data_IF_332193831842
#
_entry.id   IF_332193831842
#
_cell.length_a   1.000
_cell.length_b   1.000
_cell.length_c   1.000
_cell.angle_alpha   90.00
_cell.angle_beta   90.00
_cell.angle_gamma   90.00
#
_symmetry.space_group_name_H-M   'P 1'
#
loop_
_entity.id
_entity.type
_entity.pdbx_description
1 polymer ?
#
# COMPACT_ATOMS: atom_id res chain seq x y z
N UNK A 1 5.94 4.13 19.54
CA UNK A 1 7.07 4.70 20.31
C UNK A 1 7.62 3.59 20.80
N UNK A 2 8.96 3.19 21.05
CA UNK A 2 9.90 1.84 21.53
C UNK A 2 10.26 2.97 22.98
N UNK A 3 10.42 1.54 23.89
CA UNK A 3 11.21 1.42 25.23
C UNK A 3 12.42 2.19 24.73
N UNK A 4 12.75 3.57 25.38
CA UNK A 4 14.37 4.02 25.67
C UNK A 4 14.39 4.97 24.46
N UNK A 5 13.18 5.39 23.78
CA UNK A 5 13.03 6.22 22.74
C UNK A 5 12.90 7.99 23.16
N UNK A 6 13.74 8.59 23.03
CA UNK A 6 13.26 10.27 23.27
C UNK A 6 11.85 10.33 22.38
N UNK A 7 11.16 10.86 23.43
CA UNK A 7 9.34 11.13 23.03
C UNK A 7 9.59 12.52 21.92
N UNK A 8 9.31 11.77 20.94
CA UNK A 8 9.12 12.82 19.66
C UNK A 8 7.59 12.98 19.58
N UNK A 9 6.92 14.13 20.15
CA UNK A 9 5.61 14.57 20.19
C UNK A 9 4.88 15.39 19.12
N UNK A 10 5.85 15.65 17.80
CA UNK A 10 5.43 16.39 16.92
C UNK A 10 4.30 15.79 16.23
N UNK A 11 4.14 14.39 15.92
CA UNK A 11 2.95 14.14 15.14
C UNK A 11 2.13 13.05 15.77
N UNK A 12 1.19 13.41 16.79
CA UNK A 12 0.35 12.80 17.49
C UNK A 12 -0.90 12.22 16.44
N UNK A 13 -1.78 11.31 17.30
CA UNK A 13 -3.09 10.90 16.95
C UNK A 13 -3.98 11.90 15.98
N UNK A 14 -4.06 13.03 16.13
CA UNK A 14 -5.07 14.06 15.90
C UNK A 14 -4.27 14.38 14.43
N UNK A 15 -3.08 14.65 14.35
CA UNK A 15 -2.06 15.01 13.35
C UNK A 15 -2.23 13.69 12.47
N UNK A 16 -2.29 12.59 12.42
CA UNK A 16 -2.43 11.44 11.14
C UNK A 16 -3.85 11.09 11.05
N UNK A 17 -4.96 11.74 11.84
CA UNK A 17 -6.39 11.85 11.62
C UNK A 17 -6.69 12.60 10.61
N UNK A 18 -6.13 13.97 10.75
CA UNK A 18 -6.54 15.24 9.93
C UNK A 18 -5.51 14.79 8.38
N UNK A 19 -3.89 14.12 8.44
CA UNK A 19 -3.61 14.00 7.58
C UNK A 19 -4.14 13.15 6.80
N UNK A 20 -4.58 12.07 6.97
CA UNK A 20 -5.30 11.04 6.11
C UNK A 20 -6.21 10.80 6.26
N UNK A 21 -7.65 11.31 7.21
CA UNK A 21 -9.25 11.13 6.63
C UNK A 21 -9.96 12.68 6.79
N UNK A 22 -8.97 13.79 7.32
CA UNK A 22 -9.97 15.08 7.40
C UNK A 22 -10.84 15.35 6.35
N UNK A 23 -12.13 15.93 6.35
CA UNK A 23 -13.29 16.54 5.83
C UNK A 23 -14.39 15.10 5.58
N UNK A 24 -14.05 14.29 6.01
CA UNK A 24 -15.00 12.84 5.96
C UNK A 24 -15.52 12.46 4.68
N UNK A 25 -16.34 11.42 4.67
CA UNK A 25 -16.73 10.30 3.52
C UNK A 25 -17.31 11.35 2.69
N UNK A 26 -18.23 11.68 2.73
CA UNK A 26 -18.90 13.08 1.49
C UNK A 26 -18.16 13.98 0.64
N UNK A 27 -17.14 14.41 1.30
CA UNK A 27 -15.86 15.30 0.86
C UNK A 27 -14.82 16.03 1.80
N UNK A 28 -13.87 14.49 1.03
CA UNK A 28 -12.84 14.84 2.04
C UNK A 28 -11.82 16.12 1.72
N UNK A 29 -10.96 16.30 2.49
CA UNK A 29 -9.89 17.53 2.54
C UNK A 29 -8.77 17.17 1.46
N UNK A 30 -9.02 18.17 0.75
CA UNK A 30 -7.57 18.47 -0.36
C UNK A 30 -6.54 17.88 0.32
N UNK A 31 -5.46 17.13 -0.52
CA UNK A 31 -4.13 16.10 0.34
C UNK A 31 -4.31 15.57 1.18
N UNK A 32 -5.25 15.00 1.59
CA UNK A 32 -5.69 13.51 2.58
C UNK A 32 -5.43 12.48 1.83
N UNK A 33 -4.84 11.17 2.17
CA UNK A 33 -4.96 9.77 1.55
C UNK A 33 -6.68 9.42 1.23
N UNK A 34 -7.62 10.18 2.08
CA UNK A 34 -9.23 9.98 1.71
C UNK A 34 -9.44 10.95 0.32
N UNK A 35 -9.37 11.82 0.61
CA UNK A 35 -9.48 12.70 -0.76
C UNK A 35 -8.56 12.08 -2.06
N UNK A 36 -7.39 11.60 -1.97
CA UNK A 36 -6.82 11.05 -3.12
C UNK A 36 -7.48 10.22 -3.97
N UNK A 37 -8.14 9.10 -3.05
CA UNK A 37 -8.41 7.93 -3.49
C UNK A 37 -10.12 8.12 -4.00
N UNK A 38 -10.91 9.07 -3.28
CA UNK A 38 -12.06 9.37 -3.84
C UNK A 38 -11.84 10.23 -4.98
N UNK A 39 -10.68 11.12 -5.54
CA UNK A 39 -10.48 11.54 -6.38
C UNK A 39 -10.35 10.71 -7.64
N UNK A 40 -9.18 10.16 -7.39
CA UNK A 40 -8.53 8.73 -8.26
C UNK A 40 -10.23 8.10 -8.70
N UNK A 41 -10.94 7.57 -7.94
CA UNK A 41 -11.81 6.89 -8.07
C UNK A 41 -13.21 7.45 -8.69
N UNK A 42 -13.17 9.14 -8.79
CA UNK A 42 -14.37 9.89 -9.21
C UNK A 42 -15.62 9.48 -8.24
N UNK A 43 -15.16 9.79 -6.90
CA UNK A 43 -15.90 9.68 -5.72
C UNK A 43 -16.91 8.15 -5.79
N UNK A 44 -16.26 7.10 -6.24
CA UNK A 44 -16.81 6.05 -6.23
C UNK A 44 -16.15 4.85 -5.07
N UNK A 45 -15.26 5.20 -4.92
CA UNK A 45 -14.28 4.67 -3.26
C UNK A 45 -13.93 6.16 -2.65
N UNK A 46 -13.92 5.22 -0.84
CA UNK A 46 -14.29 6.16 0.16
C UNK A 46 -13.06 5.74 0.89
N UNK A 47 -12.19 6.38 1.77
CA UNK A 47 -11.28 5.57 2.55
C UNK A 47 -11.79 6.45 3.82
N UNK A 48 -11.81 5.76 4.68
CA UNK A 48 -11.76 6.02 6.11
C UNK A 48 -11.27 5.45 7.16
N UNK A 49 -11.22 5.94 8.30
CA UNK A 49 -10.52 5.22 9.15
C UNK A 49 -10.23 5.96 10.38
N UNK A 50 -9.80 5.44 11.80
CA UNK A 50 -9.42 5.70 13.10
C UNK A 50 -8.45 5.59 13.61
N UNK A 51 -7.64 6.43 14.02
CA UNK A 51 -6.23 6.67 14.35
C UNK A 51 -6.54 6.17 16.04
N UNK A 52 -5.27 5.01 16.46
CA UNK A 52 -5.39 4.74 17.61
C UNK A 52 -4.55 5.80 18.46
N UNK A 53 -4.44 5.71 19.69
CA UNK A 53 -3.44 6.48 20.31
C UNK A 53 -2.55 5.99 20.58
N UNK A 54 -0.94 6.86 20.57
CA UNK A 54 0.21 6.29 20.30
C UNK A 54 0.19 5.35 21.94
N UNK A 55 0.61 4.50 21.33
CA UNK A 55 1.45 2.97 22.40
C UNK A 55 3.00 2.99 22.34
N UNK A 56 3.07 2.78 23.33
CA UNK A 56 4.49 2.67 23.86
C UNK A 56 4.82 0.77 23.87
N UNK A 57 5.91 0.41 22.97
CA UNK A 57 6.02 -0.92 23.10
C UNK A 57 7.13 -0.95 23.76
N UNK A 58 6.85 -2.32 24.74
CA UNK A 58 8.58 -2.94 25.42
C UNK A 58 9.52 -3.31 25.11
N UNK A 59 9.68 -3.35 23.87
CA UNK A 59 11.27 -3.98 23.04
C UNK A 59 11.65 -2.38 22.33
N UNK A 60 13.16 -2.07 22.40
CA UNK A 60 13.69 -1.18 21.32
C UNK A 60 13.33 -1.29 19.79
N UNK A 61 13.45 -0.08 19.00
CA UNK A 61 13.57 -0.14 17.74
C UNK A 61 14.21 -1.00 17.01
N UNK A 62 15.64 -1.19 17.56
CA UNK A 62 16.83 -2.06 16.91
C UNK A 62 16.40 -3.35 16.69
N UNK A 63 15.39 -3.75 17.86
CA UNK A 63 15.35 -5.47 17.88
C UNK A 63 13.83 -5.69 17.10
N UNK A 64 13.09 -4.71 16.22
CA UNK A 64 12.57 -4.86 15.20
C UNK A 64 13.14 -4.87 13.81
N UNK A 65 13.61 -3.35 13.99
CA UNK A 65 14.07 -3.16 12.56
C UNK A 65 15.14 -3.64 12.00
N UNK A 66 16.25 -3.92 13.22
CA UNK A 66 18.03 -4.60 12.79
C UNK A 66 17.72 -5.29 11.34
N UNK A 67 18.57 -5.25 10.23
CA UNK A 67 18.85 -6.47 9.54
C UNK A 67 19.78 -7.55 9.66
N UNK A 68 19.19 -8.33 9.36
CA UNK A 68 19.53 -9.98 9.35
C UNK A 68 19.76 -10.62 8.09
N UNK A 69 21.19 -11.65 8.28
CA UNK A 69 21.48 -12.17 7.45
C UNK A 69 20.80 -13.78 7.32
N UNK A 70 19.91 -14.59 5.83
CA UNK A 70 19.27 -14.87 5.46
C UNK A 70 20.74 -16.44 5.74
N UNK A 71 20.34 -17.75 5.77
CA UNK A 71 21.50 -18.49 5.58
C UNK A 71 21.65 -18.75 4.16
N UNK A 72 21.18 -18.31 3.18
CA UNK A 72 21.70 -17.97 1.46
C UNK A 72 23.13 -17.27 1.73
N UNK A 73 23.03 -16.29 2.55
CA UNK A 73 24.20 -15.39 2.91
C UNK A 73 23.05 -13.81 2.12
N UNK A 74 22.30 -14.11 1.47
CA UNK A 74 21.31 -12.57 1.55
C UNK A 74 21.25 -11.68 2.74
N UNK A 75 20.90 -10.77 2.48
CA UNK A 75 20.53 -9.43 3.98
C UNK A 75 18.75 -9.25 3.35
N UNK A 76 18.53 -9.52 4.68
CA UNK A 76 16.47 -9.02 5.07
C UNK A 76 17.01 -8.03 5.80
N UNK A 77 15.89 -6.49 5.69
CA UNK A 77 15.88 -5.80 6.42
C UNK A 77 14.76 -6.12 7.52
N UNK A 78 14.40 -5.41 8.67
CA UNK A 78 13.35 -5.66 9.41
C UNK A 78 13.35 -6.95 9.91
N UNK A 79 14.32 -7.31 10.49
CA UNK A 79 14.01 -8.88 11.39
C UNK A 79 13.01 -9.24 11.58
N UNK A 80 12.48 -8.60 12.57
CA UNK A 80 10.91 -8.91 12.98
C UNK A 80 9.81 -7.92 13.08
N UNK A 81 9.93 -7.61 11.72
CA UNK A 81 8.69 -6.10 10.98
C UNK A 81 7.40 -7.47 11.38
N UNK A 82 7.24 -8.19 11.59
CA UNK A 82 6.13 -8.92 12.07
C UNK A 82 5.69 -9.11 13.43
N UNK A 83 6.69 -9.40 14.12
CA UNK A 83 6.33 -9.46 15.71
C UNK A 83 5.96 -7.58 16.00
N UNK A 84 6.77 -6.63 15.47
CA UNK A 84 6.58 -5.33 15.68
C UNK A 84 5.08 -4.90 15.10
N UNK A 85 4.23 -6.21 14.12
CA UNK A 85 2.95 -5.63 14.02
C UNK A 85 2.06 -6.34 15.33
N UNK A 86 2.74 -7.52 15.76
CA UNK A 86 1.86 -8.76 16.60
C UNK A 86 1.96 -7.45 17.72
N UNK A 87 3.17 -7.03 18.34
CA UNK A 87 3.19 -6.47 19.59
C UNK A 87 2.21 -4.81 19.62
N UNK A 88 2.10 -4.45 18.12
CA UNK A 88 1.63 -2.86 18.09
C UNK A 88 0.27 -3.19 18.72
N UNK A 89 -0.43 -4.09 17.74
CA UNK A 89 -1.84 -4.52 17.80
C UNK A 89 -2.32 -4.94 19.07
N UNK A 90 -1.71 -6.06 20.16
CA UNK A 90 -1.32 -6.24 21.72
C UNK A 90 -1.55 -5.00 22.12
N UNK A 91 -0.40 -3.97 21.60
CA UNK A 91 -0.87 -2.71 22.64
C UNK A 91 -1.69 -2.04 22.30
N UNK A 92 -2.46 -1.65 21.14
CA UNK A 92 -3.43 -1.01 20.86
C UNK A 92 -4.72 -1.81 21.30
N UNK A 93 -4.91 -2.79 21.35
CA UNK A 93 -6.58 -3.69 21.67
C UNK A 93 -6.12 -3.72 23.25
N UNK A 94 -4.68 -3.42 23.73
CA UNK A 94 -4.74 -3.30 26.03
C UNK A 94 -5.26 -1.88 25.83
N UNK A 95 -4.91 -0.75 25.70
CA UNK A 95 -4.95 0.43 25.37
C UNK A 95 -6.59 0.82 25.22
N UNK A 96 -7.27 0.36 24.15
CA UNK A 96 -8.50 0.67 23.79
C UNK A 96 -9.42 -0.60 23.41
N UNK A 97 -9.79 -1.44 25.33
CA UNK A 97 -10.12 -2.80 24.78
C UNK A 97 -11.86 -2.65 24.20
N UNK A 98 -12.07 -1.63 24.06
CA UNK A 98 -13.85 -1.13 23.53
C UNK A 98 -13.90 -0.82 22.43
N UNK A 99 -12.51 -0.78 21.05
CA UNK A 99 -12.39 -0.27 20.09
C UNK A 99 -13.56 -1.29 19.50
N UNK A 100 -14.26 -0.28 18.32
CA UNK A 100 -15.31 -1.30 17.84
C UNK A 100 -15.06 -2.23 16.15
N UNK A 101 -13.84 -3.06 16.48
CA UNK A 101 -12.95 -4.02 15.64
C UNK A 101 -13.72 -4.41 14.34
N UNK A 102 -14.85 -4.94 14.63
CA UNK A 102 -16.01 -5.49 13.76
C UNK A 102 -16.44 -4.13 12.58
N UNK A 103 -16.13 -3.11 13.07
CA UNK A 103 -16.83 -2.12 11.99
C UNK A 103 -15.75 -1.77 10.96
N UNK A 104 -14.47 -2.63 11.00
CA UNK A 104 -13.44 -2.71 10.05
C UNK A 104 -13.08 -3.82 9.12
N UNK A 105 -14.08 -5.16 9.22
CA UNK A 105 -14.46 -5.83 8.93
C UNK A 105 -15.47 -5.90 7.87
N UNK A 106 -16.04 -5.20 6.69
CA UNK A 106 -16.87 -5.19 6.08
C UNK A 106 -16.68 -5.43 4.41
N UNK A 107 -15.38 -5.92 4.30
CA UNK A 107 -15.00 -6.37 2.71
C UNK A 107 -14.84 -8.13 3.03
N UNK A 108 -15.16 -8.56 2.18
CA UNK A 108 -14.76 -10.18 1.17
C UNK A 108 -14.22 -10.32 0.52
N UNK A 109 -13.02 -9.73 0.07
CA UNK A 109 -12.15 -9.67 -1.31
C UNK A 109 -12.14 -11.25 -2.05
N UNK A 110 -12.46 -12.51 -1.35
CA UNK A 110 -12.47 -13.81 -1.55
C UNK A 110 -13.80 -14.27 -1.85
N UNK A 111 -14.92 -13.68 -1.61
CA UNK A 111 -15.77 -14.34 -1.34
C UNK A 111 -16.32 -15.80 -0.68
N UNK A 112 -15.63 -16.07 0.45
CA UNK A 112 -14.99 -17.18 1.05
C UNK A 112 -16.45 -17.71 1.45
N UNK A 113 -17.93 -17.37 1.65
CA UNK A 113 -18.90 -18.45 1.24
C UNK A 113 -19.61 -18.75 0.26
N UNK A 114 -18.96 -18.26 -1.20
CA UNK A 114 -19.36 -18.15 -2.90
C UNK A 114 -20.98 -18.03 -2.89
N UNK A 115 -20.93 -16.85 -2.47
CA UNK A 115 -22.65 -15.82 -2.66
C UNK A 115 -22.40 -15.09 -3.39
N UNK A 116 -21.37 -14.58 -3.86
CA UNK A 116 -21.00 -13.16 -5.06
C UNK A 116 -21.21 -12.04 -4.34
N UNK A 117 -21.18 -12.14 -3.00
CA UNK A 117 -21.15 -10.48 -2.35
C UNK A 117 -19.85 -10.38 -1.46
N UNK A 118 -19.20 -8.99 -2.11
CA UNK A 118 -17.63 -9.00 -1.11
C UNK A 118 -17.84 -8.02 -0.55
N UNK A 119 -19.26 -7.14 -0.23
CA UNK A 119 -19.73 -5.97 0.52
C UNK A 119 -20.58 -7.16 1.98
N UNK A 120 -19.05 -7.77 2.79
CA UNK A 120 -19.68 -8.47 3.24
C UNK A 120 -18.37 -8.74 4.67
N UNK A 121 -18.75 -8.90 6.17
CA UNK A 121 -17.57 -9.36 6.68
C UNK A 121 -17.19 -11.01 6.39
N UNK A 122 -15.41 -10.79 6.46
CA UNK A 122 -14.68 -12.00 6.29
C UNK A 122 -14.36 -12.33 7.73
N UNK A 123 -14.06 -11.50 8.54
CA UNK A 123 -13.44 -11.79 9.63
C UNK A 123 -12.26 -11.58 9.78
N UNK A 124 -11.60 -10.50 9.08
CA UNK A 124 -10.45 -10.16 9.17
C UNK A 124 -10.45 -8.48 8.66
N UNK A 125 -10.18 -7.94 9.58
CA UNK A 125 -9.54 -6.31 9.40
C UNK A 125 -9.36 -5.82 8.26
N UNK A 126 -10.03 -5.29 7.27
CA UNK A 126 -9.70 -4.95 5.84
C UNK A 126 -8.61 -4.50 5.87
N UNK A 127 -8.03 -3.21 6.58
CA UNK A 127 -6.93 -2.57 6.48
C UNK A 127 -6.46 -2.21 7.32
N UNK A 128 -5.06 -2.55 8.12
CA UNK A 128 -4.12 -2.18 8.67
C UNK A 128 -3.12 -1.47 8.63
N UNK A 129 -2.67 0.13 9.00
CA UNK A 129 -1.99 0.73 8.58
C UNK A 129 -1.35 0.89 10.19
N UNK A 130 0.36 0.41 10.67
CA UNK A 130 1.17 0.12 11.38
C UNK A 130 1.70 1.83 11.41
N UNK A 131 1.82 3.29 12.09
CA UNK A 131 2.75 4.20 11.80
C UNK A 131 4.27 3.78 13.03
N UNK A 132 4.61 3.75 12.51
CA UNK A 132 6.19 3.82 14.03
C UNK A 132 6.84 5.05 13.64
N UNK A 133 7.11 5.44 15.45
CA UNK A 133 7.72 6.67 15.75
C UNK A 133 9.32 7.14 14.36
N UNK A 134 9.49 8.06 14.58
CA UNK A 134 10.32 8.95 14.20
C UNK A 134 10.60 8.41 12.51
N UNK A 135 12.15 8.52 11.57
CA UNK A 135 12.71 8.23 10.52
C UNK A 135 12.41 6.99 10.07
N UNK A 136 11.50 6.80 8.87
CA UNK A 136 11.90 5.38 8.33
C UNK A 136 13.04 4.80 7.75
N UNK A 137 13.62 4.01 7.25
CA UNK A 137 14.52 3.32 6.58
C UNK A 137 14.98 4.30 4.92
N UNK A 138 13.46 4.56 4.37
CA UNK A 138 13.51 5.21 3.34
C UNK A 138 13.90 6.43 3.23
N UNK A 139 13.75 7.39 4.22
CA UNK A 139 14.39 8.56 4.31
C UNK A 139 16.05 8.56 4.42
N UNK A 140 16.64 8.01 5.08
CA UNK A 140 18.29 7.40 5.33
C UNK A 140 18.90 7.90 3.61
N UNK A 141 19.35 9.24 3.55
CA UNK A 141 20.27 9.22 2.43
C UNK A 141 21.42 8.16 2.66
N UNK A 142 21.48 7.55 1.76
CA UNK A 142 22.68 6.42 1.12
C UNK A 142 21.85 4.93 1.71
N UNK A 143 21.23 3.98 1.90
CA UNK A 143 20.89 3.32 1.82
C UNK A 143 21.22 1.95 0.95
N UNK A 144 21.27 2.19 -0.28
CA UNK A 144 21.87 1.76 -1.08
C UNK A 144 23.39 0.94 -0.88
N UNK A 145 23.99 2.12 -0.42
CA UNK A 145 25.47 1.83 -0.04
C UNK A 145 25.33 0.98 1.51
N UNK A 146 24.43 1.11 2.23
CA UNK A 146 24.17 0.11 3.54
C UNK A 146 24.23 -1.12 2.57
N UNK A 147 22.72 -1.78 2.08
CA UNK A 147 23.06 -3.12 1.24
C UNK A 147 24.14 -3.28 0.46
N UNK A 148 25.04 -2.55 -0.31
CA UNK A 148 25.91 -2.97 -0.47
C UNK A 148 27.24 -3.02 0.57
N UNK A 149 27.02 -2.92 1.84
CA UNK A 149 28.24 -2.77 3.00
C UNK A 149 27.53 -4.23 3.54
N UNK A 150 26.13 -4.30 3.52
CA UNK A 150 25.55 -5.86 4.17
C UNK A 150 25.73 -6.55 3.49
N UNK A 151 26.21 -6.78 1.53
CA UNK A 151 26.54 -7.91 1.29
C UNK A 151 27.67 -8.27 0.95
N UNK A 152 28.79 -7.60 2.59
CA UNK A 152 30.05 -7.68 2.08
C UNK A 152 30.20 -9.52 3.47
N UNK A 153 29.28 -10.17 3.29
CA UNK A 153 29.59 -11.25 4.37
C UNK A 153 29.99 -11.02 5.83
N UNK A 154 29.53 -9.62 6.28
CA UNK A 154 30.33 -9.08 7.74
C UNK A 154 29.42 -9.93 8.62
N UNK A 155 29.61 -10.36 10.12
CA UNK A 155 28.34 -11.22 10.83
C UNK A 155 28.52 -9.99 12.09
N UNK A 156 28.73 -9.07 12.00
CA UNK A 156 28.56 -8.41 12.80
C UNK A 156 28.69 -6.29 13.23
N UNK A 157 28.32 -5.58 13.33
CA UNK A 157 28.25 -4.03 13.43
C UNK A 157 29.89 -3.74 13.29
N UNK A 158 30.88 -3.94 14.05
CA UNK A 158 32.11 -3.66 13.99
C UNK A 158 32.92 -4.38 12.72
N UNK A 159 32.62 -5.53 12.33
CA UNK A 159 32.72 -5.95 11.09
C UNK A 159 32.51 -5.00 9.29
N UNK A 160 30.81 -4.86 10.10
CA UNK A 160 30.41 -4.04 8.73
C UNK A 160 31.17 -2.66 8.51
N UNK A 161 31.89 -2.02 9.28
CA UNK A 161 32.62 -0.47 9.14
C UNK A 161 31.17 0.43 9.64
N UNK A 162 29.95 0.27 9.86
CA UNK A 162 29.16 1.55 9.85
C UNK A 162 29.18 2.19 10.82
N UNK A 163 29.24 3.41 10.62
CA UNK A 163 29.57 4.66 11.58
C UNK A 163 27.79 4.71 12.59
N UNK A 164 28.10 5.30 13.56
CA UNK A 164 26.28 5.33 14.74
C UNK A 164 25.68 6.02 13.60
N UNK A 165 25.69 6.82 12.80
CA UNK A 165 24.07 7.60 11.51
C UNK A 165 23.58 6.16 11.00
N UNK A 166 24.58 5.60 10.24
CA UNK A 166 24.67 4.02 9.49
C UNK A 166 23.95 3.18 10.22
N UNK A 167 24.64 2.94 11.05
CA UNK A 167 23.71 1.83 12.49
C UNK A 167 22.26 2.56 12.86
N UNK A 168 22.13 3.58 13.47
CA UNK A 168 20.41 4.06 13.49
C UNK A 168 19.61 3.95 12.49
N UNK A 169 20.33 4.17 11.26
CA UNK A 169 19.55 3.51 10.13
C UNK A 169 19.31 2.42 9.89
N UNK A 170 20.19 1.34 9.57
CA UNK A 170 19.83 0.07 9.65
C UNK A 170 19.06 0.04 10.60
N UNK A 171 18.65 0.27 12.13
CA UNK A 171 18.01 -0.16 13.05
C UNK A 171 16.22 0.53 12.82
N UNK A 172 16.26 0.87 11.71
CA UNK A 172 14.36 1.66 11.35
C UNK A 172 14.25 0.69 10.25
N UNK A 173 13.11 0.81 10.44
CA UNK A 173 11.65 -0.09 9.80
C UNK A 173 11.76 0.53 7.92
N UNK A 174 11.36 -0.02 7.38
CA UNK A 174 11.21 -0.17 5.78
C UNK A 174 10.06 0.41 5.42
N UNK A 175 9.11 1.49 5.45
CA UNK A 175 7.89 1.46 4.88
C UNK A 175 7.34 0.58 3.48
N UNK A 176 6.56 -0.33 3.98
CA UNK A 176 6.04 -1.48 3.16
C UNK A 176 4.65 -1.84 3.42
N UNK A 177 4.07 -2.77 2.15
CA UNK A 177 3.06 -3.33 2.29
C UNK A 177 3.33 -4.85 2.42
N UNK A 178 2.68 -5.94 3.91
CA UNK A 178 2.76 -6.92 3.46
C UNK A 178 1.99 -7.95 4.39
N UNK A 179 1.88 -9.02 4.46
CA UNK A 179 0.60 -9.80 5.28
C UNK A 179 1.51 -10.70 6.16
N UNK A 180 0.78 -10.78 7.56
CA UNK A 180 1.67 -11.37 8.18
C UNK A 180 1.57 -13.10 7.72
N UNK A 181 2.47 -13.90 8.11
CA UNK A 181 2.27 -14.91 7.59
C UNK A 181 2.39 -16.40 8.80
N UNK A 182 1.87 -15.51 9.63
CA UNK A 182 2.13 -16.70 11.39
C UNK A 182 0.40 -17.65 10.94
N UNK A 183 0.19 -18.52 11.30
CA UNK A 183 -0.75 -19.29 11.90
C UNK A 183 -1.36 -19.50 10.25
N UNK A 184 -0.70 -20.08 9.21
CA UNK A 184 -0.89 -20.64 8.22
C UNK A 184 -2.19 -21.78 8.21
N UNK A 185 -2.78 -22.17 8.93
CA UNK A 185 -3.35 -23.10 9.26
C UNK A 185 -5.04 -23.03 10.02
N UNK A 186 -4.74 -21.25 10.10
CA UNK A 186 -5.80 -20.49 10.86
C UNK A 186 -6.59 -19.39 10.28
N UNK A 187 -7.17 -19.14 10.95
CA UNK A 187 -8.36 -18.06 10.82
C UNK A 187 -9.26 -18.00 11.40
N UNK A 188 -10.37 -16.43 11.17
CA UNK A 188 -11.30 -16.23 12.17
C UNK A 188 -12.68 -17.22 11.48
N UNK A 189 -13.67 -16.78 12.20
CA UNK A 189 -14.73 -18.26 12.36
C UNK A 189 -16.18 -17.39 11.88
N UNK A 190 -16.22 -17.21 10.43
CA UNK A 190 -17.00 -16.95 9.62
C UNK A 190 -18.74 -17.73 9.43
N UNK A 191 -19.98 -17.83 9.64
CA UNK A 191 -20.97 -18.55 9.58
C UNK A 191 -20.76 -19.83 9.82
N UNK A 192 -19.61 -20.05 11.05
CA UNK A 192 -19.25 -21.55 11.82
C UNK A 192 -18.10 -22.19 11.15
N UNK A 193 -17.87 -21.76 9.69
CA UNK A 193 -16.56 -21.97 8.82
C UNK A 193 -15.60 -21.19 9.09
N UNK A 194 -14.12 -22.01 9.07
CA UNK A 194 -12.89 -21.56 9.23
C UNK A 194 -12.45 -20.55 7.77
N UNK A 195 -12.08 -19.54 8.40
CA UNK A 195 -11.42 -18.42 6.85
C UNK A 195 -10.11 -19.01 6.84
N UNK A 196 -9.57 -19.43 6.60
CA UNK A 196 -7.53 -20.11 6.52
C UNK A 196 -7.01 -19.71 5.58
N UNK A 197 -6.55 -17.79 6.25
CA UNK A 197 -5.61 -17.35 5.09
C UNK A 197 -4.33 -17.32 6.39
N UNK A 198 -4.53 -17.59 7.66
CA UNK A 198 -3.42 -17.20 8.77
C UNK A 198 -3.80 -15.79 9.08
N UNK A 199 -2.67 -15.06 9.77
CA UNK A 199 -2.49 -13.68 10.69
C UNK A 199 -2.62 -14.02 11.98
N UNK A 200 -3.06 -13.17 12.63
CA UNK A 200 -3.08 -12.80 14.29
C UNK A 200 -4.52 -12.52 14.24
N UNK A 201 -4.84 -12.91 15.25
CA UNK A 201 -6.18 -12.68 16.25
C UNK A 201 -5.78 -11.93 17.20
N UNK A 202 -6.68 -10.81 17.06
CA UNK A 202 -6.43 -9.35 17.94
C UNK A 202 -7.22 -9.56 19.44
N UNK A 203 -7.85 -10.87 19.39
CA UNK A 203 -8.50 -11.13 20.67
C UNK A 203 -9.93 -10.77 21.00
N UNK A 204 -10.49 -10.24 19.52
CA UNK A 204 -11.93 -10.49 19.53
C UNK A 204 -12.72 -11.81 18.80
N UNK A 205 -11.41 -12.97 18.08
CA UNK A 205 -12.36 -13.46 17.13
C UNK A 205 -12.46 -12.67 15.81
N UNK A 206 -11.75 -11.16 15.64
CA UNK A 206 -11.35 -10.70 14.56
C UNK A 206 -9.79 -11.13 13.98
N UNK A 207 -9.15 -11.14 12.93
CA UNK A 207 -8.16 -11.22 12.60
C UNK A 207 -7.46 -9.86 11.72
N UNK A 208 -6.12 -9.96 11.63
CA UNK A 208 -5.51 -9.08 10.54
C UNK A 208 -4.44 -9.69 10.09
N UNK A 209 -4.44 -9.92 9.24
CA UNK A 209 -3.40 -10.52 7.61
C UNK A 209 -2.37 -9.26 7.05
N UNK A 210 -3.36 -8.56 6.17
CA UNK A 210 -2.90 -7.49 5.66
C UNK A 210 -1.93 -6.58 6.68
N UNK A 211 -1.37 -6.03 6.04
CA UNK A 211 -0.93 -4.93 6.95
C UNK A 211 0.42 -3.75 6.49
N UNK A 212 -0.05 -2.34 6.50
CA UNK A 212 0.65 -1.60 5.49
C UNK A 212 1.78 -0.79 6.87
N UNK A 213 2.83 -0.76 6.74
CA UNK A 213 3.66 0.10 8.00
C UNK A 213 4.50 1.34 7.21
N UNK A 214 4.37 2.46 8.17
CA UNK A 214 4.90 3.49 7.75
C UNK A 214 5.50 3.98 8.46
N UNK A 215 6.19 5.16 8.55
CA UNK A 215 7.27 5.75 9.56
C UNK A 215 6.28 7.14 9.68
N UNK A 216 6.87 8.07 11.02
CA UNK A 216 5.69 9.32 10.92
C UNK A 216 5.97 10.24 10.32
N UNK A 217 7.28 10.52 9.70
CA UNK A 217 7.91 11.07 8.54
C UNK A 217 7.68 10.74 7.46
N UNK A 218 7.51 9.74 7.16
CA UNK A 218 6.65 9.30 5.79
C UNK A 218 6.04 10.37 5.02
N UNK A 219 5.78 10.40 3.88
CA UNK A 219 5.67 11.43 2.78
C UNK A 219 3.72 10.70 2.61
N UNK A 220 3.08 11.79 2.13
CA UNK A 220 1.90 11.44 1.99
C UNK A 220 1.83 10.34 0.73
N UNK A 221 2.35 10.56 0.09
CA UNK A 221 2.64 9.61 -1.31
C UNK A 221 2.92 8.53 -1.13
N UNK A 222 4.32 8.38 -0.29
CA UNK A 222 4.26 6.52 0.37
C UNK A 222 3.25 6.17 0.85
N UNK A 223 2.58 7.06 1.56
CA UNK A 223 1.43 6.24 2.21
C UNK A 223 0.26 5.81 1.01
N UNK A 224 0.02 7.01 0.24
CA UNK A 224 -0.77 6.39 -0.86
C UNK A 224 -0.51 5.17 -1.91
N UNK A 225 0.87 5.05 -2.04
CA UNK A 225 1.48 3.83 -2.69
C UNK A 225 1.14 2.62 -2.12
N UNK A 226 1.62 2.53 -0.85
CA UNK A 226 1.59 0.99 -0.05
C UNK A 226 -0.17 1.09 -0.22
N UNK A 227 -1.17 1.88 -0.01
CA UNK A 227 -2.79 1.78 0.20
C UNK A 227 -2.83 1.23 -0.85
N UNK A 228 -2.26 1.55 -2.50
CA UNK A 228 -2.50 1.30 -3.45
C UNK A 228 -2.12 -0.93 -3.65
N UNK A 229 -1.29 -0.99 -2.86
CA UNK A 229 -1.40 -2.33 -2.82
C UNK A 229 -2.22 -3.17 -2.11
N UNK A 230 -2.47 -2.38 -0.70
CA UNK A 230 -3.73 -3.09 -0.27
C UNK A 230 -4.95 -3.06 -1.16
N UNK A 231 -5.13 -2.06 -1.84
CA UNK A 231 -6.16 -2.17 -3.23
C UNK A 231 -5.93 -3.53 -4.07
N UNK A 232 -4.78 -4.13 -4.36
CA UNK A 232 -4.05 -5.33 -4.85
C UNK A 232 -3.11 -4.48 -6.45
N UNK A 233 -3.01 -2.71 -6.27
CA UNK A 233 -2.54 -2.66 -7.34
C UNK A 233 -1.00 -3.40 -7.19
N UNK A 234 -0.16 -3.91 -8.00
CA UNK A 234 1.48 -3.83 -8.24
C UNK A 234 2.23 -2.91 -8.35
N UNK A 235 3.59 -3.10 -7.71
CA UNK A 235 4.62 -2.04 -8.27
C UNK A 235 4.71 -1.66 -9.48
N UNK A 236 4.57 -0.50 -10.52
CA UNK A 236 5.03 -0.61 -11.97
C UNK A 236 6.22 -0.35 -12.13
N UNK A 237 7.48 0.00 -11.17
CA UNK A 237 8.73 0.13 -11.18
C UNK A 237 9.57 -1.29 -11.81
N UNK A 238 10.66 -0.95 -12.25
CA UNK A 238 11.40 -2.40 -12.38
C UNK A 238 12.47 -2.39 -11.69
N UNK A 239 12.54 -3.58 -10.69
CA UNK A 239 13.78 -3.67 -9.73
C UNK A 239 14.96 -3.75 -9.92
N UNK A 240 15.26 -3.63 -11.73
CA UNK A 240 16.70 -3.76 -12.26
C UNK A 240 17.28 -2.77 -12.85
N UNK A 241 16.43 -1.99 -13.81
CA UNK A 241 17.50 -0.94 -14.53
C UNK A 241 16.67 0.07 -14.67
N UNK A 242 15.51 0.37 -14.80
CA UNK A 242 14.66 1.87 -14.79
C UNK A 242 13.21 1.75 -14.40
N UNK A 243 12.88 2.93 -13.98
CA UNK A 243 11.20 3.04 -13.77
C UNK A 243 10.85 2.71 -15.29
N UNK A 244 9.55 2.09 -15.70
CA UNK A 244 9.13 2.02 -16.69
C UNK A 244 7.94 3.34 -16.19
N UNK A 245 7.67 4.06 -15.41
CA UNK A 245 6.79 5.11 -15.55
C UNK A 245 7.40 6.44 -14.49
N UNK A 246 8.16 5.89 -14.12
CA UNK A 246 8.91 7.09 -13.30
C UNK A 246 8.00 7.70 -12.57
N UNK A 247 8.44 9.30 -12.53
CA UNK A 247 7.54 9.75 -11.42
C UNK A 247 5.48 10.32 -12.25
N UNK A 248 5.37 9.42 -13.21
CA UNK A 248 4.04 9.52 -13.87
C UNK A 248 3.15 8.79 -12.81
N UNK A 249 3.32 7.83 -12.40
CA UNK A 249 2.35 7.09 -11.75
C UNK A 249 2.92 6.67 -10.17
N UNK A 250 1.50 6.59 -9.40
CA UNK A 250 1.76 6.49 -8.20
C UNK A 250 2.22 5.20 -7.47
N UNK A 251 2.24 3.87 -8.02
CA UNK A 251 2.55 2.84 -7.91
C UNK A 251 3.95 2.60 -8.75
N UNK A 252 4.55 3.67 -8.98
CA UNK A 252 5.96 3.53 -9.29
C UNK A 252 7.06 3.76 -8.82
N UNK A 253 7.59 5.60 -8.77
CA UNK A 253 8.13 6.08 -7.91
C UNK A 253 7.52 7.35 -6.50
N UNK A 254 7.85 7.03 -5.57
CA UNK A 254 7.13 7.77 -4.30
C UNK A 254 7.95 8.99 -3.95
N UNK A 255 8.96 9.52 -4.97
CA UNK A 255 10.41 10.57 -4.59
C UNK A 255 9.54 12.12 -4.36
N UNK A 256 8.39 12.07 -4.72
CA UNK A 256 7.84 13.59 -4.49
C UNK A 256 7.07 13.88 -3.35
N UNK A 257 7.00 14.53 -2.40
CA UNK A 257 6.00 14.82 -1.16
C UNK A 257 4.18 14.79 -2.21
N UNK A 258 4.10 15.40 -3.27
CA UNK A 258 3.39 15.76 -3.57
C UNK A 258 2.87 13.95 -4.80
N UNK A 259 1.59 13.41 -4.51
CA UNK A 259 1.50 12.03 -4.95
C UNK A 259 0.99 12.02 -5.97
N UNK A 260 1.92 10.97 -7.34
CA UNK A 260 1.20 11.16 -8.66
C UNK A 260 -0.42 10.67 -9.02
N UNK A 261 -0.67 10.91 -9.74
CA UNK A 261 -2.08 10.33 -9.81
C UNK A 261 -1.74 9.19 -10.21
N UNK A 262 -2.48 7.81 -10.47
CA UNK A 262 -2.93 6.59 -10.54
C UNK A 262 -3.25 7.03 -12.03
N UNK A 263 -2.29 5.65 -12.80
CA UNK A 263 -2.39 5.54 -14.45
C UNK A 263 -3.83 5.31 -14.72
N UNK A 264 -3.99 4.90 -16.19
CA UNK A 264 -5.58 4.66 -16.62
C UNK A 264 -5.36 2.92 -16.38
N UNK A 265 -4.24 2.34 -16.69
CA UNK A 265 -4.23 1.05 -16.65
C UNK A 265 -4.94 0.54 -15.11
N UNK A 266 -3.99 1.45 -13.46
CA UNK A 266 -3.97 0.88 -12.24
C UNK A 266 -5.86 1.48 -12.22
N UNK A 267 -6.38 2.81 -12.62
CA UNK A 267 -8.16 3.15 -12.61
C UNK A 267 -8.72 1.76 -13.28
N UNK A 268 -8.18 1.51 -14.53
CA UNK A 268 -8.92 0.16 -14.75
C UNK A 268 -9.33 -0.75 -14.30
N UNK A 269 -7.61 -1.63 -13.56
CA UNK A 269 -7.67 -2.30 -12.52
C UNK A 269 -8.22 -2.72 -11.72
N UNK A 270 -8.66 -1.42 -10.84
CA UNK A 270 -9.54 -0.93 -10.05
C UNK A 270 -11.22 -0.60 -10.03
N UNK A 271 -11.56 -0.70 -11.31
CA UNK A 271 -12.74 -0.91 -11.80
C UNK A 271 -13.29 0.84 -12.17
N UNK A 272 -12.25 1.36 -12.14
CA UNK A 272 -12.81 3.37 -11.73
C UNK A 272 -13.22 3.86 -13.19
N UNK A 273 -12.31 3.59 -13.97
CA UNK A 273 -12.26 3.80 -15.60
C UNK A 273 -12.67 2.60 -16.33
N UNK A 274 -13.48 3.00 -17.32
CA UNK A 274 -14.01 2.04 -18.49
C UNK A 274 -13.44 3.32 -20.21
N UNK A 275 -12.52 2.66 -20.73
CA UNK A 275 -11.83 3.29 -21.82
C UNK A 275 -12.60 2.95 -22.67
N UNK A 276 -12.39 3.88 -23.42
CA UNK A 276 -13.26 3.52 -24.68
C UNK A 276 -12.43 2.75 -25.70
N UNK A 277 -12.56 1.75 -26.16
CA UNK A 277 -12.08 0.96 -27.55
C UNK A 277 -12.28 0.82 -28.29
N UNK A 278 -11.02 0.45 -28.96
CA UNK A 278 -11.06 0.86 -30.41
C UNK A 278 -10.37 -0.18 -31.10
N UNK A 279 -11.36 -0.89 -32.08
CA UNK A 279 -10.70 -2.30 -33.11
C UNK A 279 -10.46 -2.02 -34.16
N UNK A 280 -9.55 -1.55 -34.87
CA UNK A 280 -9.35 -1.36 -36.09
C UNK A 280 -9.33 -2.25 -37.31
N UNK A 281 -9.56 -3.44 -36.81
CA UNK A 281 -9.57 -5.03 -37.76
C UNK A 281 -11.15 -5.11 -38.14
N UNK A 282 -12.51 -3.99 -37.18
CA UNK A 282 -13.72 -4.55 -37.30
C UNK A 282 -14.26 -3.08 -37.98
N UNK A 283 -13.14 -2.14 -38.63
CA UNK A 283 -13.62 -0.76 -39.28
C UNK A 283 -12.95 -0.88 -40.83
N UNK A 284 -13.32 -2.23 -41.34
CA UNK A 284 -13.62 -2.83 -42.71
C UNK A 284 -12.36 -1.67 -43.65
N UNK A 285 -11.03 -1.27 -42.88
CA UNK A 285 -10.13 -0.65 -43.90
C UNK A 285 -9.42 0.34 -43.07
N UNK A 286 -8.70 0.71 -43.49
CA UNK A 286 -7.62 1.78 -43.19
C UNK A 286 -8.66 3.09 -43.25
N UNK A 287 -9.29 3.40 -41.86
CA UNK A 287 -9.72 4.27 -41.39
C UNK A 287 -8.87 5.21 -40.36
N UNK A 288 -8.81 6.43 -40.63
CA UNK A 288 -8.35 7.37 -38.93
C UNK A 288 -9.47 7.89 -38.52
N UNK A 289 -9.50 7.56 -36.98
CA UNK A 289 -10.57 7.72 -36.12
C UNK A 289 -10.31 8.62 -35.12
N UNK A 290 -10.57 9.74 -34.96
CA UNK A 290 -10.18 10.61 -33.84
C UNK A 290 -11.15 10.36 -33.12
N UNK A 291 -9.86 10.64 -31.69
CA UNK A 291 -11.04 10.24 -30.56
C UNK A 291 -10.34 11.45 -29.76
N UNK A 292 -11.45 12.07 -28.59
CA UNK A 292 -11.13 12.98 -27.73
C UNK A 292 -11.07 12.72 -26.32
N UNK A 293 -9.55 12.73 -25.81
CA UNK A 293 -9.10 12.53 -24.59
C UNK A 293 -9.27 13.79 -23.68
N UNK A 294 -10.11 13.35 -22.39
CA UNK A 294 -10.01 14.66 -21.53
C UNK A 294 -8.44 14.54 -20.91
N UNK A 295 -7.87 15.44 -20.12
CA UNK A 295 -7.29 15.22 -18.82
C UNK A 295 -7.75 14.16 -17.80
N UNK A 296 -7.04 13.04 -17.23
CA UNK A 296 -7.53 11.94 -16.10
C UNK A 296 -7.93 12.76 -14.62
N UNK A 297 -7.77 14.13 -14.17
CA UNK A 297 -7.77 14.90 -12.94
C UNK A 297 -8.60 15.63 -13.51
N UNK A 298 -9.48 15.47 -14.76
CA UNK A 298 -10.48 16.97 -15.11
C UNK A 298 -11.94 16.24 -14.46
N UNK A 299 -11.81 15.82 -13.26
CA UNK A 299 -13.63 15.79 -12.84
C UNK A 299 -13.32 16.74 -11.53
N UNK A 300 -14.66 17.30 -11.78
CA UNK A 300 -15.28 18.00 -11.11
C UNK A 300 -16.22 18.27 -10.03
N UNK A 301 -16.01 16.63 -9.24
CA UNK A 301 -17.09 16.61 -8.01
C UNK A 301 -18.39 15.88 -8.28
N UNK A 302 -18.75 15.35 -9.36
CA UNK A 302 -20.01 14.88 -9.71
C UNK A 302 -19.67 13.49 -10.13
N UNK A 303 -20.46 12.91 -9.14
CA UNK A 303 -20.64 11.07 -9.43
C UNK A 303 -21.29 10.92 -10.32
N UNK A 304 -20.47 10.20 -10.96
CA UNK A 304 -21.80 9.00 -12.95
C UNK A 304 -21.00 9.65 -13.87
N UNK A 305 -19.85 10.53 -13.81
CA UNK A 305 -19.13 10.94 -15.04
C UNK A 305 -19.23 9.65 -16.28
N UNK A 306 -20.11 9.32 -17.30
CA UNK A 306 -20.37 8.74 -18.35
C UNK A 306 -19.56 9.20 -19.56
N UNK A 307 -19.18 8.44 -20.38
CA UNK A 307 -18.29 8.58 -21.54
C UNK A 307 -19.72 9.50 -22.57
N UNK A 308 -20.48 9.75 -22.56
CA UNK A 308 -21.66 9.81 -22.84
C UNK A 308 -21.91 10.48 -24.35
N UNK A 309 -20.52 11.87 -23.92
CA UNK A 309 -20.47 12.79 -25.29
C UNK A 309 -19.55 12.16 -26.23
N UNK A 310 -18.99 11.07 -26.02
CA UNK A 310 -17.98 10.76 -27.13
C UNK A 310 -16.39 10.71 -26.69
N UNK A 311 -16.44 11.65 -25.65
CA UNK A 311 -15.08 11.95 -25.26
C UNK A 311 -14.94 10.96 -24.13
N UNK A 312 -13.33 10.55 -24.28
CA UNK A 312 -13.20 9.36 -23.31
C UNK A 312 -12.08 9.88 -22.78
N UNK A 313 -11.95 8.78 -21.56
CA UNK A 313 -10.77 9.16 -20.02
C UNK A 313 -9.21 8.75 -20.64
N UNK A 314 -9.32 7.69 -21.60
CA UNK A 314 -8.44 6.60 -22.16
C UNK A 314 -8.90 6.18 -23.35
N UNK A 315 -8.20 5.42 -24.06
CA UNK A 315 -8.37 4.97 -25.17
C UNK A 315 -7.40 3.63 -25.21
N UNK A 316 -8.20 2.41 -25.15
CA UNK A 316 -7.59 0.65 -25.60
C UNK A 316 -7.65 0.49 -26.93
N UNK A 317 -7.00 0.31 -27.15
CA UNK A 317 -6.28 -0.19 -28.92
C UNK A 317 -6.23 -1.84 -28.90
N UNK A 318 -7.44 -1.96 -29.52
CA UNK A 318 -6.97 -3.72 -29.68
C UNK A 318 -6.82 -4.29 -30.86
N UNK A 319 -5.53 -4.82 -30.97
CA UNK A 319 -5.00 -5.26 -32.10
C UNK A 319 -5.05 -7.00 -32.32
N UNK A 320 -5.49 -7.07 -33.99
CA UNK A 320 -5.86 -8.74 -34.27
C UNK A 320 -4.62 -9.38 -33.80
N UNK A 321 -4.78 -10.30 -34.04
CA UNK A 321 -3.95 -11.54 -33.09
C UNK A 321 -3.15 -11.57 -33.83
N UNK A 322 -2.66 -11.28 -35.66
CA UNK A 322 -1.60 -11.16 -36.45
C UNK A 322 -0.81 -9.97 -36.55
N UNK A 323 -1.17 -8.55 -35.33
CA UNK A 323 0.15 -8.21 -35.15
C UNK A 323 0.69 -8.56 -33.65
N UNK A 324 -0.08 -9.43 -33.02
CA UNK A 324 0.72 -9.79 -31.74
C UNK A 324 2.11 -10.84 -32.26
N UNK A 325 1.75 -11.30 -32.80
CA UNK A 325 2.58 -12.23 -33.27
C UNK A 325 4.36 -11.76 -34.10
N UNK A 326 3.91 -10.53 -35.13
CA UNK A 326 5.04 -9.57 -35.51
C UNK A 326 5.29 -8.86 -34.34
N UNK A 327 4.61 -8.41 -33.30
CA UNK A 327 5.22 -7.55 -32.03
C UNK A 327 5.83 -8.04 -31.29
N UNK A 328 6.06 -9.35 -31.09
CA UNK A 328 6.24 -10.33 -30.35
C UNK A 328 7.51 -11.20 -30.47
N UNK A 329 7.72 -10.75 -32.19
CA UNK A 329 9.84 -11.42 -32.78
C UNK A 329 10.18 -11.09 -31.58
N UNK A 330 11.06 -12.48 -31.09
CA UNK A 330 12.16 -12.71 -30.12
C UNK A 330 13.09 -11.04 -29.76
N UNK A 331 12.85 -10.65 -28.84
CA UNK A 331 13.84 -9.83 -28.30
C UNK A 331 15.00 -10.09 -27.93
N UNK A 332 16.20 -10.21 -28.89
CA UNK A 332 17.36 -11.10 -28.54
C UNK A 332 18.19 -9.97 -27.56
#
# INVERSE_FOLDING_TARGET
RFAGDPAQDERNRDYFQDVLFAGGPANPEPGTLSHYYWHQSRGRYNVTGDIFPVVELERPLHYYGRPVQNSDGTWRNDERATDLVIDSLRAAHLAEPGFPWSDYDQWDPQDFDDDDNRDEPDGYVDHFILIVAGKGQSSCNGLYKLGEKLNTNAASDAVLGLNQAERDCADRIWPHRFALSQNLDRGPRVGGRMNVRGGVDIGTGLWVLDYNMQSEYTDPSTFIHEFGHSLGLPDIYARSTNNSTASWEAMSSTASPEPQELSAWSRMVLGWLEPCVVRPHELGGPREESLYLKPMNDWTGQAGYTTADGVCDAAMVILPPKFRDIAMGPLG
#
